data_IF_282524442106
#
_entry.id   IF_282524442106
#
_cell.length_a   1.000
_cell.length_b   1.000
_cell.length_c   1.000
_cell.angle_alpha   90.00
_cell.angle_beta   90.00
_cell.angle_gamma   90.00
#
_symmetry.space_group_name_H-M   'P 1'
#
loop_
_entity.id
_entity.type
_entity.pdbx_description
1 polymer ?
#
# COMPACT_ATOMS: atom_id res chain seq x y z
N UNK A 1 -3.76 19.52 -11.70
CA UNK A 1 -2.18 18.41 -11.43
C UNK A 1 -1.03 19.69 -11.98
N UNK A 2 -0.21 19.50 -11.68
CA UNK A 2 0.85 20.44 -11.81
C UNK A 2 1.84 19.37 -12.99
N UNK A 3 1.91 20.22 -13.76
CA UNK A 3 2.60 19.67 -14.98
C UNK A 3 3.87 19.38 -14.84
N UNK A 4 4.78 20.09 -14.67
CA UNK A 4 5.84 20.25 -14.21
C UNK A 4 6.09 19.23 -12.79
N UNK A 5 5.28 19.09 -12.01
CA UNK A 5 5.58 18.53 -11.05
C UNK A 5 5.40 17.00 -11.24
N UNK A 6 4.29 16.58 -12.17
CA UNK A 6 4.37 15.42 -12.75
C UNK A 6 5.14 14.88 -13.74
N UNK A 7 5.78 15.50 -14.35
CA UNK A 7 6.96 15.76 -15.19
C UNK A 7 8.29 15.03 -15.04
N UNK A 8 8.83 15.66 -13.68
CA UNK A 8 9.86 16.07 -13.15
C UNK A 8 9.88 15.41 -11.59
N UNK A 9 9.03 14.96 -11.37
CA UNK A 9 8.82 14.03 -10.46
C UNK A 9 9.52 12.84 -9.98
N UNK A 10 9.96 12.44 -8.80
CA UNK A 10 10.86 11.32 -8.41
C UNK A 10 9.68 10.74 -7.30
N UNK A 11 9.51 9.41 -7.53
CA UNK A 11 8.29 8.86 -7.22
C UNK A 11 9.13 7.59 -6.34
N UNK A 12 10.50 8.14 -6.04
CA UNK A 12 11.73 6.62 -5.60
C UNK A 12 10.91 6.06 -3.90
N UNK A 13 10.20 7.99 -3.03
CA UNK A 13 10.04 7.89 -1.84
C UNK A 13 8.63 6.51 -1.72
N UNK A 14 7.89 6.80 -2.96
CA UNK A 14 6.75 5.96 -2.90
C UNK A 14 7.09 4.52 -3.37
N UNK A 15 7.97 3.72 -3.81
CA UNK A 15 8.68 2.79 -3.93
C UNK A 15 9.43 2.21 -3.01
N UNK A 16 9.68 3.22 -2.13
CA UNK A 16 10.06 2.85 -0.58
C UNK A 16 9.04 2.40 0.00
N UNK A 17 8.23 3.19 0.53
CA UNK A 17 6.94 2.99 0.67
C UNK A 17 6.02 1.63 0.92
N UNK A 18 5.76 1.01 -0.48
CA UNK A 18 5.29 0.73 -1.31
C UNK A 18 6.27 -1.12 -0.57
N UNK A 19 7.67 -1.29 -0.49
CA UNK A 19 8.16 -1.87 -0.34
C UNK A 19 8.51 -2.47 1.44
N UNK A 20 8.32 -1.06 1.85
CA UNK A 20 8.80 -1.18 3.03
C UNK A 20 7.10 -1.91 3.79
N UNK A 21 5.97 -1.73 3.60
CA UNK A 21 4.73 -2.56 3.45
C UNK A 21 4.31 -3.45 3.21
N UNK A 22 4.87 -3.86 2.03
CA UNK A 22 5.01 -5.19 1.81
C UNK A 22 5.69 -6.23 2.62
N UNK A 23 6.87 -5.19 3.27
CA UNK A 23 8.04 -6.43 4.13
C UNK A 23 6.86 -6.30 5.29
N UNK A 24 6.19 -5.61 6.16
CA UNK A 24 5.09 -5.11 7.06
C UNK A 24 3.56 -6.35 6.98
N UNK A 25 3.48 -6.77 5.51
CA UNK A 25 2.39 -7.70 5.18
C UNK A 25 2.93 -9.07 5.34
N UNK A 26 3.91 -9.35 4.80
CA UNK A 26 5.12 -10.17 5.09
C UNK A 26 5.12 -10.48 6.48
N UNK A 27 5.70 -10.00 7.26
CA UNK A 27 5.59 -9.97 8.97
C UNK A 27 4.62 -9.83 9.61
N UNK A 28 3.22 -9.54 9.09
CA UNK A 28 1.74 -9.60 9.55
C UNK A 28 1.52 -11.17 9.51
N UNK A 29 1.80 -11.66 8.21
CA UNK A 29 1.39 -12.83 7.79
C UNK A 29 2.20 -14.26 8.91
N UNK A 30 2.95 -13.89 8.83
CA UNK A 30 3.80 -14.82 9.96
C UNK A 30 3.36 -14.72 11.42
N UNK A 31 3.42 -13.59 11.96
CA UNK A 31 2.36 -13.60 13.26
C UNK A 31 0.90 -14.22 13.35
N UNK A 32 0.48 -13.65 12.49
CA UNK A 32 -1.34 -14.00 12.06
C UNK A 32 -0.74 -15.80 12.24
N UNK A 33 0.04 -16.44 11.55
CA UNK A 33 0.08 -18.05 11.23
C UNK A 33 0.83 -18.24 12.68
N UNK A 34 1.64 -17.75 13.51
CA UNK A 34 2.02 -18.19 14.64
C UNK A 34 0.93 -18.14 15.33
N UNK A 35 -0.05 -17.02 15.69
CA UNK A 35 -1.05 -16.76 16.79
C UNK A 35 -2.11 -17.66 16.50
N UNK A 36 -2.35 -18.10 15.00
CA UNK A 36 -3.37 -19.14 14.65
C UNK A 36 -3.26 -20.44 14.90
N UNK A 37 -1.85 -20.93 14.17
CA UNK A 37 -1.62 -22.56 14.18
C UNK A 37 -0.82 -22.86 16.03
N UNK A 38 -0.30 -21.91 16.41
CA UNK A 38 0.55 -21.87 17.24
C UNK A 38 -0.38 -22.00 18.47
N UNK A 39 -0.62 -20.34 18.92
CA UNK A 39 -1.48 -20.07 19.86
C UNK A 39 -2.55 -20.72 20.31
N UNK A 40 -3.39 -20.20 19.27
CA UNK A 40 -5.07 -20.53 19.34
C UNK A 40 -5.25 -21.99 19.16
N UNK A 41 -4.53 -23.23 18.48
CA UNK A 41 -4.70 -24.09 18.48
C UNK A 41 -4.37 -24.99 19.70
N UNK A 42 -2.66 -24.42 20.35
CA UNK A 42 -2.72 -25.33 21.48
C UNK A 42 -3.65 -24.97 22.92
N UNK A 43 -4.25 -23.39 22.46
CA UNK A 43 -5.14 -23.00 24.13
C UNK A 43 -6.53 -23.79 23.52
N UNK A 44 -6.56 -24.40 22.26
CA UNK A 44 -8.30 -25.06 22.30
C UNK A 44 -7.69 -26.61 22.70
N UNK A 45 -6.43 -27.29 22.39
CA UNK A 45 -6.68 -28.88 22.87
C UNK A 45 -5.83 -28.94 24.20
N UNK A 46 -5.82 -27.50 25.26
CA UNK A 46 -5.38 -27.60 26.35
C UNK A 46 -6.42 -27.67 27.53
N UNK A 47 -6.62 -29.40 28.26
CA UNK A 47 -7.49 -29.57 29.41
C UNK A 47 -7.17 -28.20 30.32
N UNK A 48 -7.22 -27.06 30.37
CA UNK A 48 -7.49 -25.57 31.18
C UNK A 48 -8.79 -26.12 31.86
N UNK A 49 -8.69 -26.10 33.43
CA UNK A 49 -9.73 -25.97 34.14
C UNK A 49 -10.01 -25.17 35.25
N UNK A 50 -10.77 -24.00 35.39
CA UNK A 50 -11.42 -22.88 36.49
C UNK A 50 -11.58 -21.94 34.98
N UNK A 51 -11.73 -20.41 36.01
CA UNK A 51 -12.49 -19.56 35.69
C UNK A 51 -11.46 -18.98 34.70
N UNK A 52 -10.31 -19.01 34.78
CA UNK A 52 -8.58 -18.40 33.82
C UNK A 52 -9.08 -19.25 33.00
N UNK A 53 -9.28 -20.13 32.39
CA UNK A 53 -8.96 -21.23 30.99
C UNK A 53 -9.58 -20.27 30.10
N UNK A 54 -11.36 -19.92 30.70
CA UNK A 54 -12.31 -19.65 29.09
C UNK A 54 -11.40 -17.89 28.76
N UNK A 55 -11.23 -17.17 29.91
CA UNK A 55 -10.61 -15.95 29.49
C UNK A 55 -9.78 -15.53 28.79
N UNK A 56 -8.93 -16.68 29.12
CA UNK A 56 -7.44 -16.96 28.30
C UNK A 56 -7.78 -17.65 27.48
N UNK A 57 -8.29 -18.39 27.03
CA UNK A 57 -8.79 -18.95 25.65
C UNK A 57 -9.37 -17.63 24.31
N UNK A 58 -10.25 -16.96 25.26
CA UNK A 58 -11.04 -15.89 24.61
C UNK A 58 -9.86 -14.76 24.00
N UNK A 59 -8.94 -14.52 24.89
CA UNK A 59 -8.05 -13.75 24.75
C UNK A 59 -6.87 -13.80 23.71
N UNK A 60 -6.36 -15.33 23.45
CA UNK A 60 -5.41 -15.63 22.40
C UNK A 60 -6.39 -15.81 21.22
N UNK A 61 -7.92 -16.28 21.00
CA UNK A 61 -8.82 -16.44 19.72
C UNK A 61 -8.85 -14.65 19.36
N UNK A 62 -9.12 -13.81 19.73
CA UNK A 62 -9.17 -12.04 20.15
C UNK A 62 -7.79 -11.80 19.56
N UNK A 63 -6.77 -12.09 19.95
CA UNK A 63 -5.44 -11.50 19.48
C UNK A 63 -5.20 -12.43 18.36
N UNK A 64 -5.41 -13.47 18.02
CA UNK A 64 -5.19 -13.98 16.38
C UNK A 64 -6.55 -14.03 15.58
N UNK A 65 -7.13 -13.12 15.57
CA UNK A 65 -7.86 -12.25 14.83
C UNK A 65 -7.29 -11.04 14.60
N UNK A 66 -6.57 -10.08 15.83
CA UNK A 66 -6.21 -8.77 15.75
C UNK A 66 -5.00 -9.16 14.93
N UNK A 67 -4.78 -10.29 14.35
CA UNK A 67 -3.28 -10.63 13.35
C UNK A 67 -4.22 -10.50 12.27
N UNK A 68 -4.99 -11.17 12.02
CA UNK A 68 -5.81 -11.45 10.77
C UNK A 68 -6.01 -10.08 9.82
N UNK A 69 -6.75 -8.97 10.69
CA UNK A 69 -7.76 -7.74 10.61
C UNK A 69 -6.18 -6.89 10.05
N UNK A 70 -5.10 -6.98 10.88
CA UNK A 70 -3.57 -6.31 10.82
C UNK A 70 -3.13 -6.56 9.27
N UNK A 71 -2.99 -7.95 9.12
CA UNK A 71 -2.50 -8.00 7.47
C UNK A 71 -3.45 -8.00 6.54
N UNK A 72 -5.03 -7.88 6.70
CA UNK A 72 -5.66 -7.70 5.48
C UNK A 72 -5.48 -6.27 5.38
N UNK A 73 -5.48 -5.17 6.32
CA UNK A 73 -5.54 -3.49 5.84
C UNK A 73 -3.97 -3.70 5.85
N UNK A 74 -2.89 -4.16 6.30
CA UNK A 74 -1.55 -3.76 5.56
C UNK A 74 -1.16 -4.08 4.05
N UNK A 75 -2.22 -5.10 4.16
CA UNK A 75 -2.57 -5.76 2.45
C UNK A 75 -3.18 -4.71 1.45
N UNK A 76 -3.98 -3.95 2.18
CA UNK A 76 -4.75 -2.67 1.25
C UNK A 76 -3.95 -1.52 1.15
N UNK A 77 -2.98 -1.20 2.39
CA UNK A 77 -2.41 -0.08 2.18
C UNK A 77 -1.55 -0.23 1.27
N UNK A 78 -0.21 -1.61 1.08
CA UNK A 78 0.21 -2.30 0.24
C UNK A 78 -0.16 -1.93 -1.28
N UNK A 79 -1.47 -2.82 -1.49
CA UNK A 79 -2.09 -2.38 -2.95
C UNK A 79 -2.25 -1.02 -3.75
N UNK A 80 -3.27 0.03 -2.61
CA UNK A 80 -3.30 1.14 -3.12
C UNK A 80 -2.10 2.26 -3.02
N UNK A 81 -1.05 1.99 -2.48
CA UNK A 81 0.32 2.81 -2.60
C UNK A 81 1.04 2.05 -3.62
N UNK A 82 0.63 1.13 -3.84
CA UNK A 82 1.25 0.56 -5.54
C UNK A 82 0.49 0.90 -6.64
N UNK A 83 -1.13 0.91 -6.48
CA UNK A 83 -2.04 1.24 -7.72
C UNK A 83 -1.05 2.54 -7.35
N UNK A 84 -1.70 3.64 -6.71
CA UNK A 84 -1.35 5.10 -7.02
C UNK A 84 0.51 5.12 -7.92
N UNK A 85 1.40 4.41 -6.99
CA UNK A 85 2.26 4.85 -7.74
C UNK A 85 2.61 4.21 -8.92
N UNK A 86 2.16 3.43 -9.63
CA UNK A 86 2.19 2.86 -11.04
C UNK A 86 0.87 4.10 -11.94
N UNK A 87 -0.26 3.81 -11.76
CA UNK A 87 -0.83 5.89 -12.66
C UNK A 87 -0.12 7.03 -12.48
N UNK A 88 0.82 7.01 -11.16
CA UNK A 88 1.32 8.21 -11.47
C UNK A 88 2.68 8.18 -12.54
N UNK A 89 3.47 7.09 -12.87
CA UNK A 89 4.14 6.34 -13.51
C UNK A 89 3.87 6.62 -14.83
N UNK A 90 2.88 5.91 -14.63
CA UNK A 90 2.05 5.86 -16.57
C UNK A 90 1.69 7.56 -16.98
N UNK A 91 0.91 8.36 -15.76
CA UNK A 91 0.53 9.44 -16.44
C UNK A 91 2.05 10.70 -16.84
N UNK A 92 2.89 9.99 -16.29
CA UNK A 92 4.20 10.64 -16.11
C UNK A 92 4.41 10.77 -17.69
N UNK A 93 4.69 9.06 -18.10
CA UNK A 93 4.95 8.39 -19.56
C UNK A 93 4.52 8.88 -20.34
N UNK A 94 2.80 9.11 -20.07
CA UNK A 94 1.93 9.29 -20.95
C UNK A 94 2.14 11.20 -21.53
N UNK A 95 2.56 12.01 -20.52
CA UNK A 95 2.83 13.58 -20.32
C UNK A 95 3.98 13.24 -21.56
N UNK A 96 4.92 12.66 -21.23
CA UNK A 96 6.29 12.93 -21.98
C UNK A 96 5.88 12.41 -23.60
N UNK A 97 5.81 11.36 -23.10
CA UNK A 97 5.18 10.82 -25.22
C UNK A 97 4.31 11.98 -25.62
N UNK A 98 3.24 12.51 -25.24
CA UNK A 98 2.31 14.09 -25.57
C UNK A 98 3.38 14.81 -26.11
N UNK A 99 4.24 15.38 -25.05
CA UNK A 99 4.79 16.71 -25.15
C UNK A 99 5.80 16.55 -25.97
N UNK A 100 7.07 15.06 -26.64
CA UNK A 100 7.59 14.84 -27.64
C UNK A 100 7.09 14.92 -28.52
N UNK A 101 5.56 14.28 -28.99
CA UNK A 101 4.26 14.54 -30.44
C UNK A 101 3.83 15.77 -30.55
N UNK A 102 4.66 16.74 -29.39
CA UNK A 102 3.62 17.91 -29.77
C UNK A 102 5.35 19.01 -30.27
N UNK A 103 6.36 18.38 -30.42
CA UNK A 103 7.80 19.18 -30.60
C UNK A 103 7.66 18.86 -32.37
N UNK A 104 7.79 17.18 -32.28
CA UNK A 104 8.11 16.60 -33.48
C UNK A 104 6.88 17.39 -34.22
N UNK A 105 5.93 18.58 -34.27
CA UNK A 105 5.33 19.48 -34.93
C UNK A 105 5.06 20.85 -35.02
N UNK A 106 6.17 21.38 -33.80
CA UNK A 106 6.68 22.58 -33.58
C UNK A 106 5.75 22.96 -32.86
N UNK A 107 4.77 22.17 -31.69
CA UNK A 107 4.29 22.57 -31.33
C UNK A 107 4.75 22.72 -29.45
N UNK A 108 4.79 24.01 -28.86
CA UNK A 108 5.17 23.62 -27.55
C UNK A 108 4.79 24.12 -26.33
N UNK A 109 4.59 23.27 -25.45
CA UNK A 109 3.67 22.91 -24.26
C UNK A 109 5.12 23.62 -22.71
N UNK A 110 3.94 24.36 -22.54
CA UNK A 110 3.83 24.95 -21.05
C UNK A 110 4.01 24.62 -20.26
N UNK A 111 3.93 24.66 -18.98
CA UNK A 111 3.08 25.20 -17.75
C UNK A 111 2.57 26.10 -17.53
N UNK A 112 1.40 26.43 -17.49
CA UNK A 112 0.78 27.97 -17.13
C UNK A 112 0.55 28.13 -15.57
N UNK A 113 0.62 26.49 -14.91
CA UNK A 113 -0.35 26.46 -13.47
C UNK A 113 -1.50 26.00 -13.56
N UNK A 114 -2.19 25.14 -13.06
CA UNK A 114 -3.88 24.95 -13.12
C UNK A 114 -3.83 24.30 -14.51
N UNK A 115 -3.66 24.04 -15.10
CA UNK A 115 -3.22 23.18 -16.44
C UNK A 115 -4.66 24.14 -17.29
N UNK A 116 -4.14 25.44 -17.52
CA UNK A 116 -4.63 26.26 -18.27
C UNK A 116 -3.71 26.45 -19.70
N UNK A 117 -4.20 26.90 -20.85
CA UNK A 117 -3.77 26.74 -22.02
C UNK A 117 -3.44 28.50 -22.21
N UNK A 118 -2.34 29.10 -22.69
CA UNK A 118 -2.26 30.42 -22.80
C UNK A 118 -3.36 30.86 -23.96
N UNK A 119 -3.92 31.62 -24.17
CA UNK A 119 -4.53 32.27 -25.22
C UNK A 119 -3.50 33.36 -25.59
N UNK A 120 -3.65 32.93 -27.40
CA UNK A 120 -2.64 33.79 -28.22
C UNK A 120 -3.43 35.39 -27.83
#
# INVERSE_FOLDING_TARGET
MDLDALRFGNFSALDSAVSDWERQVKNLKALQDEAQDGLKATAVKADWAGLNANVTRDFVTKTAAEFTDAHTQASSIAAILGDTRDELVSYRGQLVAAIERGVAKNLTVRDTGKGTFPST
#
